data_IF_113717842906
#
_entry.id   IF_113717842906
#
_cell.length_a   1.000
_cell.length_b   1.000
_cell.length_c   1.000
_cell.angle_alpha   90.00
_cell.angle_beta   90.00
_cell.angle_gamma   90.00
#
_symmetry.space_group_name_H-M   'P 1'
#
loop_
_entity.id
_entity.type
_entity.pdbx_description
1 polymer ?
#
# COMPACT_ATOMS: atom_id res chain seq x y z
N UNK A 1 -13.74 -10.77 -14.95
CA UNK A 1 -12.10 -10.64 -14.46
C UNK A 1 -11.98 -10.34 -13.03
N UNK A 2 -11.00 -10.91 -12.89
CA UNK A 2 -10.20 -11.26 -11.27
C UNK A 2 -10.54 -9.80 -10.67
N UNK A 3 -10.18 -8.52 -11.04
CA UNK A 3 -10.68 -7.19 -10.26
C UNK A 3 -12.16 -6.88 -10.25
N UNK A 4 -13.07 -7.36 -10.48
CA UNK A 4 -14.32 -6.75 -10.91
C UNK A 4 -15.25 -7.09 -9.37
N UNK A 5 -15.71 -5.72 -8.69
CA UNK A 5 -16.12 -5.82 -7.52
C UNK A 5 -15.07 -5.47 -6.42
N UNK A 6 -13.92 -4.62 -6.79
CA UNK A 6 -13.17 -3.94 -5.69
C UNK A 6 -13.39 -2.21 -6.01
N UNK A 7 -13.19 -2.32 -4.39
CA UNK A 7 -13.41 -0.65 -4.11
C UNK A 7 -11.96 -0.46 -4.09
N UNK A 8 -11.39 1.39 -4.88
CA UNK A 8 -10.71 1.94 -4.82
C UNK A 8 -10.28 2.98 -3.62
N UNK A 9 -9.13 2.97 -2.80
CA UNK A 9 -9.30 4.24 -1.84
C UNK A 9 -7.84 4.52 -1.51
N UNK A 10 -8.16 6.18 -1.93
CA UNK A 10 -6.68 6.80 -2.06
C UNK A 10 -6.47 8.10 -1.11
N UNK A 11 -5.14 8.11 -0.13
CA UNK A 11 -5.19 8.85 0.45
C UNK A 11 -3.45 9.69 0.43
N UNK A 12 -3.20 10.92 0.72
CA UNK A 12 -2.40 11.13 0.72
C UNK A 12 -1.59 11.65 2.07
N UNK A 13 -0.09 11.42 1.85
CA UNK A 13 0.54 11.01 3.27
C UNK A 13 1.81 12.01 2.65
N UNK A 14 2.63 12.56 3.33
CA UNK A 14 4.08 12.58 3.78
C UNK A 14 4.86 11.99 4.23
N UNK A 15 5.90 11.30 3.76
CA UNK A 15 7.14 10.69 4.00
C UNK A 15 7.78 11.24 4.77
N UNK A 16 8.25 10.99 5.84
CA UNK A 16 9.49 11.75 6.95
C UNK A 16 11.03 10.97 6.40
N UNK A 17 11.89 11.43 6.10
CA UNK A 17 13.46 11.45 6.00
C UNK A 17 13.66 9.81 5.91
N UNK A 18 13.69 9.65 7.17
CA UNK A 18 13.23 8.08 7.47
C UNK A 18 13.12 6.79 6.42
N UNK A 19 11.94 7.17 6.17
CA UNK A 19 10.69 6.33 5.91
C UNK A 19 10.67 6.60 4.04
N UNK A 20 11.95 7.42 3.61
CA UNK A 20 11.51 7.75 1.86
C UNK A 20 12.56 6.63 1.21
N UNK A 21 13.45 5.39 2.10
CA UNK A 21 14.38 4.51 1.08
C UNK A 21 13.22 3.25 0.83
N UNK A 22 13.58 3.31 -0.79
CA UNK A 22 12.63 1.83 -0.76
C UNK A 22 12.25 0.78 -0.05
N UNK A 23 13.47 0.40 0.51
CA UNK A 23 13.79 -0.78 1.86
C UNK A 23 12.76 -0.36 2.60
N UNK A 24 12.83 0.77 3.03
CA UNK A 24 11.97 1.12 4.91
C UNK A 24 10.75 1.41 3.99
N UNK A 25 10.25 1.50 2.81
CA UNK A 25 8.88 1.11 2.48
C UNK A 25 8.73 -0.13 2.61
N UNK A 26 9.11 -0.67 1.88
CA UNK A 26 9.02 -2.40 1.80
C UNK A 26 8.76 -2.82 2.98
N UNK A 27 9.56 -2.85 4.10
CA UNK A 27 9.59 -3.16 5.63
C UNK A 27 8.32 -2.74 6.09
N UNK A 28 8.19 -1.65 6.13
CA UNK A 28 6.79 -0.53 6.94
C UNK A 28 5.55 -1.23 6.22
N UNK A 29 5.38 -1.49 5.15
CA UNK A 29 3.89 -1.68 4.52
C UNK A 29 3.87 -3.27 4.59
N UNK A 30 5.21 -4.14 4.59
CA UNK A 30 5.03 -5.56 4.55
C UNK A 30 4.62 -5.73 6.73
N UNK A 31 5.16 -5.46 7.12
CA UNK A 31 4.99 -5.00 9.03
C UNK A 31 3.54 -4.82 9.03
N UNK A 32 3.20 -3.76 8.48
CA UNK A 32 1.67 -3.26 8.51
C UNK A 32 0.74 -4.24 8.20
N UNK A 33 0.86 -4.55 7.06
CA UNK A 33 -0.49 -5.31 6.23
C UNK A 33 -0.34 -6.49 5.81
N UNK A 34 0.89 -7.26 6.01
CA UNK A 34 0.96 -8.22 5.97
C UNK A 34 1.03 -8.59 4.24
N UNK A 35 1.85 -8.10 3.11
CA UNK A 35 1.57 -8.05 2.21
C UNK A 35 2.80 -8.20 1.55
N UNK A 36 2.83 -8.88 0.10
CA UNK A 36 4.16 -8.88 -0.24
C UNK A 36 4.48 -8.31 -1.32
N UNK A 37 5.80 -7.71 -1.81
CA UNK A 37 5.79 -6.91 -3.06
C UNK A 37 5.80 -7.48 -3.70
N UNK A 38 5.08 -6.72 -4.79
CA UNK A 38 5.21 -7.29 -6.13
C UNK A 38 6.42 -6.91 -7.33
N UNK A 39 7.44 -7.30 -7.43
CA UNK A 39 8.26 -6.73 -8.62
C UNK A 39 7.53 -5.82 -9.66
N UNK A 40 8.02 -4.64 -9.80
CA UNK A 40 7.88 -3.52 -10.63
C UNK A 40 8.96 -3.66 -11.49
N UNK A 41 9.03 -3.30 -12.78
CA UNK A 41 9.80 -2.83 -13.76
C UNK A 41 10.06 -1.48 -14.17
N UNK A 42 8.88 -0.62 -13.38
CA UNK A 42 9.44 0.62 -13.52
C UNK A 42 10.02 1.41 -12.47
N UNK A 43 10.22 2.53 -12.09
CA UNK A 43 11.14 3.14 -11.11
C UNK A 43 11.02 3.54 -10.05
N UNK A 44 11.76 3.35 -9.12
CA UNK A 44 12.02 3.00 -7.52
C UNK A 44 10.66 3.82 -7.27
N UNK A 45 10.13 5.38 -8.02
CA UNK A 45 9.01 5.84 -7.19
C UNK A 45 7.63 5.01 -7.09
N UNK A 46 7.76 4.15 -7.36
CA UNK A 46 6.41 3.09 -7.38
C UNK A 46 6.88 1.88 -6.83
N UNK A 47 6.17 1.66 -5.76
CA UNK A 47 5.97 0.28 -4.47
C UNK A 47 4.69 -0.20 -4.80
N UNK A 48 4.94 -1.52 -5.31
CA UNK A 48 3.50 -2.44 -5.63
C UNK A 48 3.49 -3.31 -4.96
N UNK A 49 2.30 -3.85 -3.68
CA UNK A 49 2.04 -5.14 -3.02
C UNK A 49 0.86 -5.50 -3.54
N UNK A 50 0.64 -7.41 -2.92
CA UNK A 50 -0.33 -7.40 -2.59
C UNK A 50 -0.45 -8.41 -1.56
N UNK A 51 -1.77 -8.93 -1.73
CA UNK A 51 -2.07 -10.09 -0.42
C UNK A 51 -3.60 -10.79 -1.01
N UNK A 52 -3.80 -11.60 0.23
CA UNK A 52 -5.02 -12.64 0.23
C UNK A 52 -5.31 -12.43 1.71
N UNK A 53 -6.32 -12.40 1.76
CA UNK A 53 -7.01 -12.02 3.35
C UNK A 53 -7.15 -14.22 3.55
N UNK A 54 -6.63 -14.50 4.80
CA UNK A 54 -6.99 -15.47 5.17
C UNK A 54 -7.75 -16.50 4.96
N UNK A 55 -9.26 -15.66 5.55
CA UNK A 55 -10.78 -16.62 6.11
C UNK A 55 -10.95 -16.14 4.72
N UNK A 56 -11.32 -14.82 4.20
CA UNK A 56 -12.58 -15.04 2.91
C UNK A 56 -11.78 -15.11 1.70
N UNK A 57 -10.55 -15.28 1.54
CA UNK A 57 -9.58 -14.97 -0.04
C UNK A 57 -9.66 -14.23 -0.43
N UNK A 58 -10.38 -12.65 0.07
CA UNK A 58 -10.17 -11.79 -0.73
C UNK A 58 -8.92 -11.29 -1.15
N UNK A 59 -9.21 -10.66 -2.61
CA UNK A 59 -7.91 -10.02 -3.05
C UNK A 59 -7.47 -8.56 -2.63
N UNK A 60 -6.24 -7.74 -2.22
CA UNK A 60 -5.73 -6.59 -1.92
C UNK A 60 -4.66 -5.96 -2.73
N UNK A 61 -5.00 -4.95 -3.25
CA UNK A 61 -3.75 -4.89 -4.06
C UNK A 61 -3.43 -2.95 -3.14
N UNK A 62 -1.96 -3.01 -3.41
CA UNK A 62 -1.39 -1.73 -2.95
C UNK A 62 -0.51 -1.03 -3.48
N UNK A 63 -0.68 0.08 -3.72
CA UNK A 63 0.40 1.14 -4.05
C UNK A 63 0.22 1.91 -3.68
N UNK A 64 1.97 2.52 -3.72
CA UNK A 64 2.29 3.90 -3.07
C UNK A 64 3.16 4.00 -4.21
N UNK A 65 2.68 5.16 -4.34
CA UNK A 65 2.96 6.65 -5.48
C UNK A 65 4.12 7.42 -4.59
N UNK A 66 5.54 7.41 -4.90
CA UNK A 66 6.62 8.87 -4.23
C UNK A 66 6.34 9.89 -5.41
N UNK A 67 6.46 10.72 -4.94
CA UNK A 67 6.37 12.28 -5.29
C UNK A 67 7.59 12.92 -4.42
N UNK A 68 7.89 14.48 -5.16
CA UNK A 68 8.76 15.23 -5.04
C UNK A 68 8.58 15.75 -3.38
N UNK A 69 9.47 16.15 -2.43
CA UNK A 69 9.64 16.55 -0.87
C UNK A 69 9.16 15.88 -0.11
N UNK A 70 8.96 14.15 -0.62
CA UNK A 70 8.65 13.40 0.01
C UNK A 70 6.97 13.02 0.47
N UNK A 71 6.30 14.20 -0.48
CA UNK A 71 4.89 13.51 -0.69
C UNK A 71 4.53 12.45 -1.30
N UNK A 72 3.48 11.46 -1.11
CA UNK A 72 3.25 9.92 -1.30
C UNK A 72 1.85 10.23 -1.48
N UNK A 73 1.47 9.31 -2.77
CA UNK A 73 -0.19 8.68 -2.65
C UNK A 73 -0.10 7.39 -2.58
N UNK A 74 -0.99 6.79 -1.60
CA UNK A 74 -1.53 5.68 -0.49
C UNK A 74 -2.40 4.63 -1.66
N UNK A 75 -1.93 3.88 -2.04
CA UNK A 75 -3.96 3.70 -3.14
C UNK A 75 -4.14 2.41 -2.86
N UNK A 76 -5.02 1.81 -2.40
CA UNK A 76 -5.42 0.18 -1.11
C UNK A 76 -7.09 -0.15 -2.24
N UNK A 77 -6.88 -0.90 -3.41
CA UNK A 77 -8.18 -1.30 -3.78
C UNK A 77 -8.11 -3.02 -3.07
N UNK A 78 -9.65 -3.30 -2.82
CA UNK A 78 -10.04 -4.39 -2.03
C UNK A 78 -11.62 -4.90 -2.55
N UNK A 79 -11.75 -5.81 -2.40
CA UNK A 79 -13.09 -6.75 -2.63
C UNK A 79 -13.90 -6.04 -1.52
N UNK A 80 -13.57 -5.90 -0.09
CA UNK A 80 -14.12 -5.44 0.79
C UNK A 80 -14.06 -4.09 1.20
N UNK A 81 -14.91 -2.74 1.28
CA UNK A 81 -14.34 -1.51 1.60
C UNK A 81 -14.20 -1.63 3.33
N UNK A 82 -14.48 -2.55 4.43
CA UNK A 82 -13.93 -2.56 5.69
C UNK A 82 -12.43 -2.31 5.30
N UNK A 83 -11.98 -3.92 4.58
CA UNK A 83 -10.81 -4.09 4.71
C UNK A 83 -9.78 -2.83 4.18
N UNK A 84 -10.05 -2.54 2.93
CA UNK A 84 -9.89 -1.07 2.48
C UNK A 84 -9.31 -0.65 3.47
N UNK A 85 -10.44 0.69 3.86
CA UNK A 85 -10.33 1.41 5.13
C UNK A 85 -9.31 1.26 6.59
N UNK A 86 -9.49 0.06 7.26
CA UNK A 86 -8.48 -0.66 7.55
C UNK A 86 -7.02 -0.45 7.65
N UNK A 87 -6.51 -1.46 6.23
CA UNK A 87 -5.67 -1.00 5.31
C UNK A 87 -4.87 -0.01 5.44
N UNK A 88 -5.61 1.43 4.75
CA UNK A 88 -5.30 2.58 4.89
C UNK A 88 -4.95 2.87 6.13
N UNK A 89 -5.24 2.96 7.20
CA UNK A 89 -5.09 3.98 8.16
C UNK A 89 -4.08 3.12 8.81
N UNK A 90 -3.78 1.65 8.97
CA UNK A 90 -2.62 1.50 9.65
C UNK A 90 -1.39 1.56 8.61
N UNK A 91 -1.55 1.27 7.26
CA UNK A 91 -0.04 1.77 6.65
C UNK A 91 0.01 3.17 6.69
N UNK A 92 -0.88 4.46 6.50
CA UNK A 92 -0.47 5.42 6.92
C UNK A 92 0.35 5.60 7.68
N UNK A 93 -0.27 5.28 9.07
CA UNK A 93 0.60 5.10 10.76
C UNK A 93 1.65 4.74 10.42
N UNK A 94 1.80 3.28 9.96
CA UNK A 94 3.39 2.84 9.90
C UNK A 94 4.73 3.67 9.00
N UNK A 95 3.79 4.45 8.47
CA UNK A 95 4.53 5.21 6.76
C UNK A 95 5.12 6.53 7.29
N UNK A 96 4.09 7.52 8.32
CA UNK A 96 4.28 8.33 8.42
C UNK A 96 4.75 8.68 10.19
N UNK A 97 4.84 7.57 10.88
CA UNK A 97 5.42 7.63 12.17
C UNK A 97 7.38 7.81 12.45
#
# INVERSE_FOLDING_TARGET
>A
GKLMGMSELTEKLTLPDKCRSDHSIVQQVTSAANVGRVPCGADNEYSRFAAKTVTSGSLVLIALERREGGAAQLTVNSEKMVIGTMLVKDIVQALTQ
#
